data_IF_539942899111
#
_entry.id   IF_539942899111
#
_cell.length_a   1.000
_cell.length_b   1.000
_cell.length_c   1.000
_cell.angle_alpha   90.00
_cell.angle_beta   90.00
_cell.angle_gamma   90.00
#
_symmetry.space_group_name_H-M   'P 1'
#
loop_
_entity.id
_entity.type
_entity.pdbx_description
1 polymer ?
#
# COMPACT_ATOMS: atom_id res chain seq x y z
N UNK A 1 46.47 7.16 11.36
CA UNK A 1 45.31 7.68 12.27
C UNK A 1 44.18 7.69 11.02
N UNK A 2 42.80 7.19 10.94
CA UNK A 2 42.03 7.61 9.77
C UNK A 2 41.74 6.56 8.93
N UNK A 3 40.92 5.45 9.60
CA UNK A 3 40.53 4.39 8.24
C UNK A 3 39.07 4.24 9.01
N UNK A 4 38.46 4.34 10.51
CA UNK A 4 37.44 4.39 11.41
C UNK A 4 36.86 5.68 10.99
N UNK A 5 37.06 6.56 10.62
CA UNK A 5 36.19 7.21 10.28
C UNK A 5 35.17 7.23 9.42
N UNK A 6 35.62 6.83 8.18
CA UNK A 6 34.90 6.33 6.85
C UNK A 6 33.17 5.54 6.91
N UNK A 7 33.80 4.40 7.47
CA UNK A 7 32.36 3.51 8.07
C UNK A 7 31.28 4.30 8.96
N UNK A 8 31.72 5.08 9.99
CA UNK A 8 30.43 5.99 10.55
C UNK A 8 30.08 6.37 9.59
N UNK A 9 30.41 7.27 8.20
CA UNK A 9 29.75 8.42 7.57
C UNK A 9 28.71 7.14 6.62
N UNK A 10 29.47 6.13 5.86
CA UNK A 10 28.42 5.27 5.29
C UNK A 10 27.31 4.63 5.44
N UNK A 11 27.59 4.25 7.21
CA UNK A 11 25.61 3.31 7.56
C UNK A 11 24.96 4.82 7.97
N UNK A 12 24.94 6.22 7.58
CA UNK A 12 24.45 7.27 7.30
C UNK A 12 23.61 7.70 5.98
N UNK A 13 23.62 6.82 5.37
CA UNK A 13 23.49 7.18 4.11
C UNK A 13 22.64 5.52 3.16
N UNK A 14 21.52 4.73 4.51
CA UNK A 14 20.63 3.80 3.65
C UNK A 14 19.95 3.66 5.11
N UNK A 15 18.73 4.61 5.37
CA UNK A 15 17.74 4.42 6.55
C UNK A 15 17.35 3.01 6.32
N UNK A 16 17.69 1.99 7.44
CA UNK A 16 17.51 0.88 7.78
C UNK A 16 16.28 0.57 7.36
N UNK A 17 15.20 0.18 6.59
CA UNK A 17 13.51 -0.01 6.55
C UNK A 17 13.63 -0.12 8.17
N UNK A 18 12.23 -0.24 8.45
CA UNK A 18 11.67 -0.02 9.56
C UNK A 18 10.79 -1.67 10.05
N UNK A 19 10.80 -1.98 10.75
CA UNK A 19 10.48 -3.50 11.33
C UNK A 19 8.99 -3.12 12.25
N UNK A 20 7.36 -3.91 11.65
CA UNK A 20 6.22 -3.95 12.05
C UNK A 20 5.95 -3.10 13.37
N UNK A 21 6.65 -3.12 14.55
CA UNK A 21 6.75 -2.64 16.02
C UNK A 21 7.32 -1.18 15.77
N UNK A 22 7.97 -0.71 14.67
CA UNK A 22 8.85 0.37 15.12
C UNK A 22 7.59 1.60 14.20
N UNK A 23 6.83 1.13 13.67
CA UNK A 23 5.88 1.97 12.67
C UNK A 23 4.83 3.24 13.42
N UNK A 24 5.00 4.01 12.95
CA UNK A 24 4.36 5.23 13.13
C UNK A 24 3.02 5.41 12.35
N UNK A 25 2.06 6.10 12.93
CA UNK A 25 0.91 6.30 11.52
C UNK A 25 1.64 6.94 9.96
N UNK A 26 2.29 7.68 10.10
CA UNK A 26 2.92 8.25 9.41
C UNK A 26 3.39 7.26 8.65
N UNK A 27 4.40 6.35 9.09
CA UNK A 27 4.77 5.43 8.09
C UNK A 27 4.15 4.30 7.01
N UNK A 28 2.95 4.15 8.20
CA UNK A 28 1.61 3.26 7.61
C UNK A 28 1.11 3.76 6.40
N UNK A 29 0.74 5.23 6.88
CA UNK A 29 -0.07 6.32 5.67
C UNK A 29 1.10 5.96 4.22
N UNK A 30 2.09 6.32 4.85
CA UNK A 30 3.49 6.12 3.07
C UNK A 30 3.29 5.06 2.69
N UNK A 31 3.32 3.48 3.87
CA UNK A 31 3.55 2.46 3.11
C UNK A 31 2.00 2.01 2.07
N UNK A 32 0.94 2.35 2.72
CA UNK A 32 -0.20 2.34 1.82
C UNK A 32 -0.23 3.05 0.73
N UNK A 33 0.26 4.46 0.31
CA UNK A 33 0.29 5.17 -0.60
C UNK A 33 1.28 4.89 -1.29
N UNK A 34 2.37 4.15 -1.20
CA UNK A 34 3.15 3.25 -1.94
C UNK A 34 2.87 1.98 -3.00
N UNK A 35 2.11 1.61 -1.95
CA UNK A 35 1.28 0.06 -2.42
C UNK A 35 0.48 0.55 -3.67
N UNK A 36 -0.44 1.37 -3.44
CA UNK A 36 -1.66 1.81 -4.04
C UNK A 36 -0.79 2.11 -5.58
N UNK A 37 -0.11 3.50 -5.36
CA UNK A 37 0.96 3.36 -6.39
C UNK A 37 1.79 2.52 -7.60
N UNK A 38 2.23 1.75 -6.48
CA UNK A 38 3.11 0.46 -7.40
C UNK A 38 1.73 -0.18 -7.74
N UNK A 39 0.43 -0.92 -7.41
CA UNK A 39 -0.31 -1.14 -8.08
C UNK A 39 -1.08 -0.69 -9.13
N UNK A 40 -0.95 0.74 -9.15
CA UNK A 40 -2.20 0.91 -10.25
C UNK A 40 -0.98 1.00 -11.06
N UNK A 41 0.53 1.50 -11.36
CA UNK A 41 1.49 1.65 -12.02
C UNK A 41 1.71 -0.25 -12.43
N UNK A 42 1.51 -1.33 -12.05
CA UNK A 42 1.61 -2.77 -12.42
C UNK A 42 1.01 -2.65 -13.13
N UNK A 43 -0.89 -2.68 -13.17
CA UNK A 43 -1.83 -3.03 -13.39
C UNK A 43 -1.81 -2.49 -15.13
N UNK A 44 -1.57 -0.83 -14.79
CA UNK A 44 -1.80 -0.46 -16.25
C UNK A 44 -0.32 -0.57 -16.96
N UNK A 45 0.74 -0.70 -16.61
CA UNK A 45 1.80 -0.83 -17.21
C UNK A 45 1.91 -2.81 -17.59
N UNK A 46 0.76 -3.18 -17.24
CA UNK A 46 0.48 -4.40 -17.65
C UNK A 46 2.11 -5.43 -16.92
N UNK A 47 2.82 -5.19 -16.28
CA UNK A 47 3.63 -5.66 -15.18
C UNK A 47 3.40 -6.75 -14.46
N UNK A 48 2.20 -6.52 -13.83
CA UNK A 48 1.73 -7.91 -13.38
C UNK A 48 1.09 -8.48 -13.94
N UNK A 49 0.50 -8.44 -15.17
CA UNK A 49 -0.29 -9.34 -15.60
C UNK A 49 0.71 -9.99 -16.45
N UNK A 50 1.85 -9.68 -16.85
CA UNK A 50 2.93 -10.18 -18.24
C UNK A 50 3.83 -11.08 -16.82
N UNK A 51 3.54 -10.74 -15.03
CA UNK A 51 4.31 -12.15 -14.93
C UNK A 51 3.71 -12.65 -14.46
N UNK A 52 2.42 -12.80 -14.26
CA UNK A 52 0.92 -14.30 -13.80
C UNK A 52 1.43 -14.73 -14.91
N UNK A 53 1.07 -14.40 -16.29
CA UNK A 53 1.16 -15.24 -17.65
C UNK A 53 2.45 -16.01 -17.72
N UNK A 54 4.05 -15.61 -17.02
CA UNK A 54 5.18 -16.40 -16.81
C UNK A 54 5.07 -17.37 -15.54
N UNK A 55 3.78 -17.52 -14.75
CA UNK A 55 3.86 -18.26 -13.39
C UNK A 55 4.67 -17.49 -12.17
N UNK A 56 5.12 -16.59 -12.73
CA UNK A 56 5.95 -16.16 -11.68
C UNK A 56 4.78 -15.54 -10.24
N UNK A 57 3.66 -14.45 -10.69
CA UNK A 57 3.32 -14.04 -9.90
C UNK A 57 4.19 -12.47 -10.19
N UNK A 58 3.17 -11.51 -9.15
CA UNK A 58 3.64 -9.76 -9.23
C UNK A 58 3.11 -9.81 -7.44
N UNK A 59 4.37 -9.63 -7.02
CA UNK A 59 4.07 -8.67 -5.50
C UNK A 59 4.88 -7.13 -5.77
N UNK A 60 3.94 -6.58 -4.90
CA UNK A 60 3.95 -4.97 -4.49
C UNK A 60 5.23 -5.01 -3.28
N UNK A 61 6.45 -3.93 -3.43
CA UNK A 61 7.11 -4.36 -1.95
C UNK A 61 6.93 -2.74 -1.39
N UNK A 62 7.31 -3.19 0.21
CA UNK A 62 6.92 -1.57 1.20
C UNK A 62 8.06 -1.43 0.70
N UNK A 63 8.04 0.51 0.66
CA UNK A 63 8.96 1.39 0.75
C UNK A 63 9.30 1.73 2.40
N UNK A 64 8.70 1.02 2.81
CA UNK A 64 8.88 1.46 4.78
C UNK A 64 9.23 0.09 5.40
N UNK A 65 9.29 -0.93 4.92
CA UNK A 65 9.81 -2.37 5.47
C UNK A 65 10.69 -3.22 4.20
N UNK A 66 11.39 -3.95 4.28
CA UNK A 66 12.29 -4.50 3.29
C UNK A 66 11.90 -5.87 3.11
N UNK A 67 10.91 -6.56 4.35
CA UNK A 67 10.52 -7.67 4.17
C UNK A 67 9.05 -8.13 3.79
N UNK A 68 8.26 -6.83 3.51
CA UNK A 68 7.24 -7.19 3.56
C UNK A 68 6.34 -6.94 1.95
N UNK A 69 5.94 -7.16 1.30
CA UNK A 69 5.41 -7.97 -0.18
C UNK A 69 4.02 -8.55 0.12
N UNK A 70 3.27 -7.48 -0.86
CA UNK A 70 2.34 -7.89 -1.16
C UNK A 70 1.94 -8.63 -2.47
N UNK A 71 1.36 -9.77 -2.88
CA UNK A 71 0.94 -10.20 -3.86
C UNK A 71 0.07 -9.63 -4.46
N UNK A 72 0.04 -8.88 -5.90
CA UNK A 72 -1.07 -8.32 -6.84
C UNK A 72 -2.45 -8.94 -6.57
N UNK A 73 -2.77 -10.56 -6.42
CA UNK A 73 -4.08 -10.79 -6.39
C UNK A 73 -4.49 -10.81 -5.27
N UNK A 74 -3.90 -9.92 -4.33
CA UNK A 74 -4.22 -10.09 -2.78
C UNK A 74 -3.98 -8.30 -2.24
N UNK A 75 -3.41 -7.72 -2.94
CA UNK A 75 -3.24 -5.90 -2.51
C UNK A 75 -4.30 -5.52 -1.67
N UNK A 76 -5.75 -5.67 -2.16
CA UNK A 76 -6.67 -4.47 -1.66
C UNK A 76 -7.28 -5.49 -0.28
N UNK A 77 -7.11 -6.24 0.15
CA UNK A 77 -7.31 -7.04 0.89
C UNK A 77 -5.98 -6.65 1.98
N UNK A 78 -4.81 -7.04 1.43
CA UNK A 78 -4.09 -6.42 2.75
C UNK A 78 -4.03 -4.67 2.74
N UNK A 79 -3.87 -4.13 1.79
CA UNK A 79 -4.34 -2.74 2.17
C UNK A 79 -5.40 -1.96 2.77
N UNK A 80 -6.80 -2.69 2.90
CA UNK A 80 -8.09 -2.70 3.97
C UNK A 80 -7.45 -2.94 4.81
N UNK A 81 -6.83 -4.37 5.47
CA UNK A 81 -6.00 -4.49 6.47
C UNK A 81 -5.42 -3.93 7.19
N UNK A 82 -4.18 -2.50 6.68
CA UNK A 82 -3.41 -1.78 6.78
C UNK A 82 -3.64 -0.62 7.67
N UNK A 83 -5.31 -0.21 6.60
CA UNK A 83 -6.06 1.05 7.19
C UNK A 83 -7.06 0.63 8.48
N UNK A 84 -7.42 -0.20 8.68
CA UNK A 84 -7.89 -1.10 9.65
C UNK A 84 -6.86 -0.68 10.82
N UNK A 85 -5.48 -1.21 10.15
CA UNK A 85 -4.40 -1.15 11.61
C UNK A 85 -4.09 0.47 11.68
N UNK A 86 -4.28 1.38 10.92
CA UNK A 86 -3.31 2.84 11.15
C UNK A 86 -4.70 2.95 12.11
N UNK A 87 -6.13 3.04 11.87
CA UNK A 87 -7.19 2.94 12.90
C UNK A 87 -6.63 2.54 14.89
N UNK A 88 -6.40 1.01 13.81
CA UNK A 88 -5.94 0.64 15.46
C UNK A 88 -5.06 1.19 16.37
N UNK A 89 -3.77 1.48 15.72
CA UNK A 89 -3.07 2.64 16.38
C UNK A 89 -3.24 3.95 16.47
N UNK A 90 -4.36 4.73 16.22
CA UNK A 90 -4.79 5.75 16.59
C UNK A 90 -5.33 5.47 17.73
N UNK A 91 -6.52 4.61 17.70
CA UNK A 91 -7.06 4.34 18.95
C UNK A 91 -6.06 4.16 20.61
N UNK A 92 -5.27 3.26 20.44
CA UNK A 92 -4.29 2.69 21.28
C UNK A 92 -3.38 3.76 21.65
N UNK A 93 -3.00 4.68 20.72
CA UNK A 93 -1.98 5.86 21.16
C UNK A 93 -2.82 7.10 21.39
N UNK A 94 -3.94 7.13 20.93
CA UNK A 94 -4.89 8.07 21.29
C UNK A 94 -4.04 9.73 20.14
N UNK A 95 -3.23 8.84 18.98
CA UNK A 95 -2.72 9.94 17.42
C UNK A 95 -4.39 10.40 16.94
N UNK A 96 -4.09 11.30 16.21
CA UNK A 96 -4.73 12.00 15.17
C UNK A 96 -4.56 11.67 13.77
N UNK A 97 -5.15 11.92 12.57
CA UNK A 97 -4.36 11.75 11.34
C UNK A 97 -4.71 13.06 10.91
N UNK A 98 -3.74 13.94 10.39
CA UNK A 98 -4.09 14.81 9.48
C UNK A 98 -4.70 15.05 8.28
N UNK A 99 -5.67 16.14 7.93
CA UNK A 99 -6.47 15.93 6.91
C UNK A 99 -5.63 16.06 5.61
N UNK A 100 -4.04 16.15 5.49
CA UNK A 100 -3.55 15.31 4.06
C UNK A 100 -3.24 13.40 4.55
N UNK A 101 -3.09 13.57 5.55
CA UNK A 101 -2.98 11.55 5.80
C UNK A 101 -4.18 11.15 5.40
N UNK A 102 -5.57 12.01 5.63
CA UNK A 102 -6.68 11.37 5.19
C UNK A 102 -6.80 11.20 3.74
N UNK A 103 -6.36 12.30 3.37
CA UNK A 103 -6.73 12.48 1.74
C UNK A 103 -5.55 11.38 0.87
N UNK A 104 -4.89 11.19 1.25
CA UNK A 104 -3.75 10.31 1.30
C UNK A 104 -4.70 8.65 0.87
N UNK A 105 -5.00 8.58 1.83
CA UNK A 105 -5.81 6.89 1.92
C UNK A 105 -7.19 6.92 1.11
N UNK A 106 -7.23 8.44 1.07
CA UNK A 106 -8.57 8.29 0.27
C UNK A 106 -8.07 7.86 -1.10
N UNK A 107 -7.21 8.37 -1.48
CA UNK A 107 -6.45 8.78 -2.61
C UNK A 107 -6.10 7.11 -3.53
N UNK A 108 -5.43 6.85 -2.13
CA UNK A 108 -4.70 5.39 -2.06
C UNK A 108 -5.86 4.28 -2.57
N UNK A 109 -7.03 4.09 -2.31
CA UNK A 109 -8.19 3.26 -2.10
C UNK A 109 -8.85 3.87 -3.71
N UNK A 110 -8.69 5.09 -3.79
CA UNK A 110 -9.34 5.45 -5.75
C UNK A 110 -8.51 4.75 -6.77
N UNK A 111 -6.94 4.59 -6.10
CA UNK A 111 -6.07 3.89 -7.33
C UNK A 111 -6.19 2.64 -7.27
N UNK A 112 -6.35 1.53 -6.81
CA UNK A 112 -7.10 0.38 -6.41
C UNK A 112 -8.50 0.07 -7.71
N UNK A 113 -9.36 1.13 -7.50
CA UNK A 113 -10.37 1.42 -8.37
C UNK A 113 -10.24 1.85 -9.65
N UNK A 114 -9.39 2.77 -9.62
CA UNK A 114 -9.27 3.13 -11.01
C UNK A 114 -8.42 1.51 -11.70
N UNK A 115 -7.37 1.22 -10.88
CA UNK A 115 -6.93 -0.46 -11.88
C UNK A 115 -7.80 -1.42 -11.91
N UNK A 116 -8.89 -1.72 -11.37
CA UNK A 116 -10.36 -2.69 -11.53
C UNK A 116 -10.83 -2.34 -12.47
N UNK A 117 -11.20 -0.92 -12.58
CA UNK A 117 -11.95 -0.46 -14.17
C UNK A 117 -11.15 -0.14 -15.35
N UNK A 118 -9.50 -0.37 -15.01
CA UNK A 118 -8.93 -0.44 -16.26
C UNK A 118 -8.88 -2.24 -17.00
N UNK A 119 -8.33 -2.90 -15.62
CA UNK A 119 -9.04 -4.74 -15.88
C UNK A 119 -10.30 -4.61 -16.82
N UNK A 120 -10.80 -4.27 -16.12
CA UNK A 120 -12.79 -4.41 -17.03
C UNK A 120 -13.00 -3.90 -18.22
N UNK A 121 -12.36 -2.47 -18.31
CA UNK A 121 -12.43 -2.12 -19.59
C UNK A 121 -11.60 -2.45 -21.24
N UNK A 122 -10.84 -3.40 -20.89
CA UNK A 122 -10.31 -4.44 -21.85
C UNK A 122 -10.58 -5.97 -21.30
N UNK A 123 -11.66 -6.62 -22.78
CA UNK A 123 -12.31 -7.88 -22.66
C UNK A 123 -10.72 -8.61 -22.69
N UNK A 124 -9.64 -8.64 -23.00
CA UNK A 124 -8.83 -9.58 -23.35
C UNK A 124 -7.66 -9.91 -21.81
N UNK A 125 -8.12 -8.32 -20.90
CA UNK A 125 -7.31 -8.25 -19.85
C UNK A 125 -8.36 -8.83 -18.83
N UNK A 126 -9.80 -8.45 -19.06
CA UNK A 126 -10.54 -9.12 -17.90
C UNK A 126 -10.73 -10.33 -18.16
N UNK A 127 -10.73 -11.37 -18.97
CA UNK A 127 -10.83 -12.41 -19.36
C UNK A 127 -9.43 -13.53 -18.57
N UNK A 128 -8.75 -13.04 -18.32
CA UNK A 128 -7.38 -13.40 -17.50
C UNK A 128 -6.86 -12.65 -16.49
N UNK A 129 -7.54 -11.42 -15.96
CA UNK A 129 -6.86 -10.51 -14.72
C UNK A 129 -8.49 -10.44 -14.05
N UNK A 130 -9.42 -10.60 -14.40
CA UNK A 130 -10.51 -10.25 -13.52
C UNK A 130 -11.00 -10.34 -12.01
N UNK A 131 -9.86 -11.58 -11.64
CA UNK A 131 -10.12 -12.13 -10.31
C UNK A 131 -8.97 -11.12 -9.86
N UNK A 132 -8.40 -9.95 -10.23
CA UNK A 132 -7.52 -8.93 -9.62
C UNK A 132 -9.04 -7.61 -9.09
N UNK A 133 -9.48 -7.64 -10.40
CA UNK A 133 -10.61 -6.82 -9.91
C UNK A 133 -11.84 -6.76 -9.14
N UNK A 134 -11.96 -8.27 -9.74
CA UNK A 134 -12.76 -8.53 -7.99
C UNK A 134 -12.36 -8.74 -6.91
N UNK A 135 -11.18 -8.77 -6.72
CA UNK A 135 -10.73 -8.29 -5.02
C UNK A 135 -10.60 -7.39 -4.78
N UNK A 136 -10.25 -6.08 -5.48
CA UNK A 136 -10.37 -4.99 -5.67
C UNK A 136 -12.09 -4.60 -5.21
N UNK A 137 -13.17 -4.99 -5.75
CA UNK A 137 -14.13 -4.96 -5.79
C UNK A 137 -14.72 -5.60 -4.29
N UNK A 138 -14.37 -6.53 -3.87
CA UNK A 138 -14.61 -7.19 -2.91
C UNK A 138 -14.24 -6.27 -1.60
N UNK A 139 -13.28 -5.72 -1.74
CA UNK A 139 -12.45 -5.13 -0.44
C UNK A 139 -12.62 -3.41 -0.42
N UNK A 140 -13.47 -3.03 -1.34
CA UNK A 140 -13.56 -1.62 -1.65
C UNK A 140 -14.33 -0.81 -0.56
N UNK A 141 -15.44 -1.61 -0.71
CA UNK A 141 -16.06 -1.64 0.87
C UNK A 141 -15.67 -1.45 2.44
N UNK A 142 -14.70 -2.61 2.43
CA UNK A 142 -13.84 -2.45 3.87
C UNK A 142 -12.74 -1.25 3.84
N UNK A 143 -12.24 -0.84 2.48
CA UNK A 143 -11.37 0.44 2.55
C UNK A 143 -12.22 1.47 2.80
N UNK A 144 -13.42 1.49 2.65
CA UNK A 144 -14.19 2.46 2.73
C UNK A 144 -15.09 3.05 4.31
N UNK A 145 -14.59 1.47 4.64
CA UNK A 145 -15.78 1.81 6.48
C UNK A 145 -14.54 2.39 7.10
N UNK A 146 -12.53 1.63 6.82
CA UNK A 146 -11.59 1.91 7.26
C UNK A 146 -11.57 3.63 7.23
N UNK A 147 -12.03 4.35 6.23
CA UNK A 147 -11.38 5.81 5.71
C UNK A 147 -12.53 6.37 6.47
N UNK A 148 -14.05 6.13 6.45
CA UNK A 148 -14.82 6.66 7.39
C UNK A 148 -14.67 6.72 8.73
N UNK A 149 -13.71 5.94 9.56
CA UNK A 149 -13.29 5.48 10.89
C UNK A 149 -12.47 6.67 11.31
N UNK A 150 -11.15 6.45 10.26
CA UNK A 150 -10.39 7.43 10.40
C UNK A 150 -10.97 8.73 10.10
N UNK A 151 -11.49 9.23 9.28
CA UNK A 151 -12.11 10.36 9.24
C UNK A 151 -12.50 11.21 10.38
N UNK A 152 -13.47 10.03 11.48
CA UNK A 152 -13.95 11.07 12.92
C UNK A 152 -12.57 11.06 13.53
N UNK A 153 -11.38 10.99 13.16
CA UNK A 153 -9.90 10.66 14.23
C UNK A 153 -9.08 11.88 13.60
N UNK A 154 -9.28 12.87 12.57
CA UNK A 154 -8.63 13.92 11.87
C UNK A 154 -8.70 15.01 13.01
N UNK A 155 -7.46 15.56 13.09
CA UNK A 155 -7.71 16.84 14.13
C UNK A 155 -7.90 17.88 12.97
N UNK A 156 -8.88 18.41 13.95
CA UNK A 156 -9.22 19.99 13.73
C UNK A 156 -8.12 20.84 13.31
#
# INVERSE_FOLDING_TARGET
MSIVKDQAAEARRNPRLKQDHELTVADRVQEISCFSKDFLSAVVGQRALQSELQGGGYALTSTVRDDFHVPTGTAAFSVSHLMTRVREVCDARQETLSEQQLDILQQAADQFQKAAKFIRADYSTEQKFGHIADNVDSYRQDMNVALQELARRVSP
#
